data_IF_637215240651
#
_entry.id   IF_637215240651
#
_cell.length_a   1.000
_cell.length_b   1.000
_cell.length_c   1.000
_cell.angle_alpha   90.00
_cell.angle_beta   90.00
_cell.angle_gamma   90.00
#
_symmetry.space_group_name_H-M   'P 1'
#
loop_
_entity.id
_entity.type
_entity.pdbx_description
1 polymer ?
2 non-polymer ?
3 water ?
#
# COMPACT_ATOMS: atom_id res chain seq x y z
N UNK A 6 21.91 -13.13 13.25
CA UNK A 6 20.77 -14.07 13.14
C UNK A 6 19.56 -13.35 12.54
N UNK A 7 19.43 -12.05 12.77
CA UNK A 7 18.31 -11.27 12.24
C UNK A 7 18.23 -11.42 10.72
N UNK A 8 19.35 -11.77 10.08
CA UNK A 8 19.49 -11.73 8.62
C UNK A 8 19.44 -13.12 7.97
N UNK A 9 18.72 -14.07 8.59
CA UNK A 9 18.66 -15.44 8.11
C UNK A 9 18.18 -15.57 6.64
N UNK A 10 17.08 -14.91 6.26
CA UNK A 10 16.60 -14.99 4.89
C UNK A 10 17.15 -13.91 3.95
N UNK A 11 18.21 -13.20 4.32
CA UNK A 11 18.79 -12.14 3.50
C UNK A 11 20.14 -12.56 2.91
N UNK A 12 20.47 -12.01 1.73
CA UNK A 12 21.77 -12.22 1.11
C UNK A 12 22.67 -11.03 1.41
N UNK A 13 23.90 -11.29 1.82
CA UNK A 13 24.86 -10.21 2.02
C UNK A 13 25.46 -9.85 0.67
N UNK A 14 25.46 -8.56 0.35
CA UNK A 14 25.94 -8.06 -0.93
C UNK A 14 27.23 -7.31 -0.68
N UNK A 15 28.23 -7.52 -1.56
CA UNK A 15 29.48 -6.79 -1.38
C UNK A 15 29.36 -5.38 -1.95
N UNK A 16 29.94 -4.38 -1.28
CA UNK A 16 29.78 -2.98 -1.76
C UNK A 16 30.22 -2.74 -3.19
N UNK A 17 31.21 -3.48 -3.68
CA UNK A 17 31.67 -3.28 -5.05
C UNK A 17 30.61 -3.63 -6.09
N UNK A 18 29.56 -4.33 -5.68
CA UNK A 18 28.46 -4.69 -6.58
C UNK A 18 27.37 -3.63 -6.66
N UNK A 19 27.49 -2.52 -5.93
CA UNK A 19 26.43 -1.52 -5.80
C UNK A 19 26.97 -0.17 -6.26
N UNK A 20 26.17 0.52 -7.07
CA UNK A 20 26.45 1.90 -7.49
C UNK A 20 25.22 2.72 -7.14
N UNK A 21 25.41 3.78 -6.36
CA UNK A 21 24.36 4.74 -6.10
C UNK A 21 24.44 5.84 -7.16
N UNK A 22 23.28 6.28 -7.64
CA UNK A 22 23.25 7.28 -8.71
C UNK A 22 22.54 8.57 -8.29
N UNK A 23 21.32 8.47 -7.79
CA UNK A 23 20.52 9.67 -7.47
C UNK A 23 19.73 9.46 -6.17
N UNK A 24 19.66 10.48 -5.37
CA UNK A 24 18.82 10.45 -4.18
C UNK A 24 17.36 10.47 -4.60
N UNK A 25 16.57 9.52 -4.06
CA UNK A 25 15.16 9.41 -4.35
C UNK A 25 14.29 9.41 -3.11
N UNK A 26 14.89 9.49 -1.93
CA UNK A 26 14.11 9.58 -0.70
C UNK A 26 15.03 9.80 0.48
N UNK A 27 14.41 9.88 1.65
CA UNK A 27 15.13 9.96 2.91
C UNK A 27 14.79 8.74 3.75
N UNK A 28 15.79 8.24 4.51
CA UNK A 28 15.59 7.19 5.48
C UNK A 28 15.56 7.74 6.89
N UNK A 29 15.50 6.82 7.87
CA UNK A 29 15.55 7.23 9.27
C UNK A 29 16.84 7.97 9.60
N UNK A 30 17.95 7.53 9.01
CA UNK A 30 19.26 8.09 9.26
C UNK A 30 20.13 7.77 8.06
N UNK A 31 19.76 8.32 6.93
CA UNK A 31 20.41 8.04 5.67
C UNK A 31 19.49 8.40 4.52
N UNK A 32 20.06 8.36 3.32
CA UNK A 32 19.29 8.73 2.10
C UNK A 32 19.03 7.50 1.24
N UNK A 33 17.86 7.46 0.61
CA UNK A 33 17.43 6.40 -0.27
C UNK A 33 17.86 6.79 -1.68
N UNK A 34 18.49 5.85 -2.38
CA UNK A 34 19.03 6.13 -3.71
C UNK A 34 18.43 5.18 -4.72
N UNK A 35 18.36 5.67 -5.95
CA UNK A 35 18.29 4.80 -7.11
C UNK A 35 19.70 4.36 -7.46
N UNK A 36 19.86 3.11 -7.84
CA UNK A 36 21.18 2.61 -8.16
C UNK A 36 21.13 1.39 -9.05
N UNK A 37 22.30 0.74 -9.18
CA UNK A 37 22.46 -0.46 -9.97
C UNK A 37 23.14 -1.54 -9.15
N UNK A 38 22.77 -2.80 -9.38
CA UNK A 38 23.33 -3.95 -8.67
C UNK A 38 23.85 -4.99 -9.64
N UNK A 39 25.02 -5.57 -9.35
CA UNK A 39 25.64 -6.61 -10.17
C UNK A 39 25.58 -7.98 -9.50
N UNK A 45 22.60 -7.20 -17.62
CA UNK A 45 23.43 -7.71 -16.53
C UNK A 45 23.19 -6.94 -15.25
N UNK A 46 23.58 -5.66 -15.23
CA UNK A 46 23.25 -4.79 -14.10
C UNK A 46 21.74 -4.67 -13.97
N UNK A 47 21.28 -4.59 -12.73
CA UNK A 47 19.86 -4.58 -12.41
C UNK A 47 19.57 -3.29 -11.64
N UNK A 48 18.51 -2.55 -11.97
CA UNK A 48 18.21 -1.34 -11.21
C UNK A 48 17.69 -1.68 -9.82
N UNK A 49 18.07 -0.87 -8.84
CA UNK A 49 17.69 -1.12 -7.45
C UNK A 49 17.41 0.19 -6.73
N UNK A 50 16.67 0.08 -5.62
CA UNK A 50 16.56 1.14 -4.64
C UNK A 50 17.43 0.77 -3.45
N UNK A 51 18.09 1.78 -2.86
CA UNK A 51 19.14 1.57 -1.86
C UNK A 51 18.86 2.50 -0.69
N UNK A 52 18.56 1.94 0.48
CA UNK A 52 18.43 2.73 1.71
C UNK A 52 19.68 2.57 2.55
N UNK A 53 20.31 3.67 2.92
CA UNK A 53 21.56 3.64 3.67
C UNK A 53 21.32 3.99 5.13
N UNK A 54 22.24 3.53 5.96
CA UNK A 54 22.30 3.91 7.37
C UNK A 54 23.69 4.51 7.57
N UNK A 55 23.73 5.82 7.72
CA UNK A 55 24.99 6.53 7.60
C UNK A 55 25.63 6.76 8.97
N UNK A 56 26.89 7.20 8.93
CA UNK A 56 27.69 7.30 10.14
C UNK A 56 27.02 8.17 11.19
N UNK A 57 27.04 7.67 12.43
CA UNK A 57 26.44 8.35 13.55
C UNK A 57 25.12 7.77 13.98
N UNK A 58 24.60 6.77 13.26
CA UNK A 58 23.33 6.19 13.64
C UNK A 58 23.39 5.67 15.07
N UNK A 59 22.24 5.68 15.73
CA UNK A 59 22.15 5.21 17.10
C UNK A 59 22.00 3.70 17.15
N UNK A 60 22.08 3.17 18.37
CA UNK A 60 21.83 1.74 18.59
C UNK A 60 20.41 1.37 18.17
N UNK A 61 19.42 2.18 18.57
CA UNK A 61 18.04 1.89 18.18
C UNK A 61 17.86 1.96 16.66
N UNK A 62 18.49 2.94 16.01
CA UNK A 62 18.40 3.01 14.55
C UNK A 62 19.00 1.77 13.89
N UNK A 63 20.10 1.26 14.44
CA UNK A 63 20.72 0.07 13.86
C UNK A 63 19.83 -1.15 14.05
N UNK A 64 19.28 -1.32 15.25
CA UNK A 64 18.35 -2.42 15.51
C UNK A 64 17.16 -2.35 14.57
N UNK A 65 16.60 -1.16 14.38
CA UNK A 65 15.44 -1.01 13.50
C UNK A 65 15.81 -1.27 12.04
N UNK A 66 16.99 -0.82 11.62
CA UNK A 66 17.42 -0.95 10.23
C UNK A 66 17.68 -2.41 9.87
N UNK A 67 18.48 -3.10 10.69
CA UNK A 67 18.70 -4.51 10.41
C UNK A 67 17.45 -5.33 10.65
N UNK A 68 16.62 -4.93 11.61
CA UNK A 68 15.34 -5.59 11.79
C UNK A 68 14.44 -5.47 10.58
N UNK A 69 14.43 -4.29 9.94
CA UNK A 69 13.67 -4.13 8.71
C UNK A 69 14.20 -5.05 7.62
N UNK A 70 15.52 -5.09 7.45
CA UNK A 70 16.09 -6.00 6.47
C UNK A 70 15.72 -7.43 6.79
N UNK A 71 15.76 -7.80 8.08
CA UNK A 71 15.47 -9.17 8.46
C UNK A 71 14.05 -9.58 8.13
N UNK A 72 13.08 -8.72 8.47
CA UNK A 72 11.70 -9.09 8.15
C UNK A 72 11.48 -9.11 6.64
N UNK A 73 12.11 -8.19 5.91
CA UNK A 73 11.92 -8.14 4.46
C UNK A 73 12.49 -9.38 3.79
N UNK A 74 13.64 -9.85 4.23
CA UNK A 74 14.17 -11.08 3.68
C UNK A 74 13.24 -12.25 3.91
N UNK A 75 12.50 -12.23 5.01
CA UNK A 75 11.55 -13.30 5.34
C UNK A 75 10.42 -13.39 4.33
N UNK A 76 10.05 -12.30 3.69
CA UNK A 76 8.89 -12.29 2.82
C UNK A 76 9.29 -12.77 1.43
N UNK A 77 8.54 -13.75 0.91
CA UNK A 77 8.73 -14.22 -0.47
C UNK A 77 7.35 -14.36 -1.07
N UNK A 78 6.90 -13.32 -1.76
CA UNK A 78 5.57 -13.33 -2.34
C UNK A 78 5.57 -12.39 -3.54
N UNK A 79 4.79 -12.78 -4.55
CA UNK A 79 4.64 -12.03 -5.79
C UNK A 79 4.24 -10.58 -5.56
N UNK A 80 3.48 -10.29 -4.50
CA UNK A 80 2.90 -8.98 -4.32
C UNK A 80 3.53 -8.22 -3.15
N UNK A 81 4.75 -8.59 -2.77
CA UNK A 81 5.52 -7.92 -1.73
C UNK A 81 6.85 -7.54 -2.34
N UNK A 82 7.29 -6.30 -2.09
CA UNK A 82 8.57 -5.85 -2.63
C UNK A 82 9.67 -6.85 -2.28
N UNK A 83 10.54 -7.11 -3.24
CA UNK A 83 11.58 -8.11 -3.05
C UNK A 83 12.87 -7.47 -2.56
N UNK A 84 13.47 -8.06 -1.53
CA UNK A 84 14.78 -7.66 -1.04
C UNK A 84 15.85 -8.32 -1.88
N UNK A 85 16.71 -7.52 -2.49
CA UNK A 85 17.86 -8.10 -3.18
C UNK A 85 18.92 -8.52 -2.19
N UNK A 86 19.11 -7.74 -1.14
CA UNK A 86 20.06 -8.11 -0.11
C UNK A 86 20.42 -6.92 0.74
N UNK A 87 21.45 -7.11 1.55
CA UNK A 87 21.83 -6.14 2.56
C UNK A 87 23.34 -6.03 2.56
N UNK A 88 23.82 -4.83 2.88
CA UNK A 88 25.22 -4.63 3.26
C UNK A 88 25.21 -4.33 4.75
N UNK A 89 25.71 -5.27 5.54
CA UNK A 89 25.84 -5.10 6.98
C UNK A 89 27.28 -5.12 7.47
N UNK A 90 28.20 -5.73 6.70
CA UNK A 90 29.60 -5.87 7.09
C UNK A 90 30.45 -4.64 6.80
N UNK A 91 29.91 -3.66 6.07
CA UNK A 91 30.65 -2.48 5.69
C UNK A 91 29.78 -1.27 5.96
N UNK A 92 30.41 -0.10 5.99
CA UNK A 92 29.71 1.17 6.24
C UNK A 92 29.80 2.02 4.99
N UNK A 93 28.71 2.69 4.61
CA UNK A 93 27.41 2.66 5.30
C UNK A 93 26.68 1.36 5.03
N UNK A 94 25.85 0.96 5.97
CA UNK A 94 25.01 -0.21 5.75
C UNK A 94 23.90 0.14 4.78
N UNK A 95 23.41 -0.88 4.06
CA UNK A 95 22.41 -0.65 3.03
C UNK A 95 21.40 -1.76 2.99
N UNK A 96 20.15 -1.40 2.69
CA UNK A 96 19.10 -2.33 2.30
C UNK A 96 18.80 -2.08 0.82
N UNK A 97 18.83 -3.14 0.02
CA UNK A 97 18.73 -3.02 -1.44
C UNK A 97 17.52 -3.81 -1.90
N UNK A 98 16.60 -3.14 -2.59
CA UNK A 98 15.40 -3.80 -3.09
C UNK A 98 15.35 -3.68 -4.60
N UNK A 99 14.41 -4.41 -5.20
CA UNK A 99 14.12 -4.18 -6.60
C UNK A 99 13.65 -2.75 -6.82
N UNK A 100 13.78 -2.28 -8.05
CA UNK A 100 13.30 -0.98 -8.47
C UNK A 100 12.23 -1.22 -9.51
N UNK A 101 11.06 -0.62 -9.30
CA UNK A 101 9.90 -0.84 -10.16
C UNK A 101 9.74 0.41 -11.00
N UNK A 102 9.97 0.23 -12.31
CA UNK A 102 10.01 1.34 -13.31
C UNK A 102 8.79 2.25 -13.22
N UNK A 103 7.60 1.71 -13.06
CA UNK A 103 6.39 2.53 -13.05
C UNK A 103 6.18 3.29 -11.75
N UNK A 104 6.98 3.01 -10.71
CA UNK A 104 6.93 3.81 -9.50
C UNK A 104 5.72 3.49 -8.63
N UNK A 105 5.38 4.45 -7.77
CA UNK A 105 4.34 4.26 -6.78
C UNK A 105 2.95 4.36 -7.41
N UNK A 106 2.03 3.56 -6.87
CA UNK A 106 0.70 3.41 -7.47
C UNK A 106 -0.10 4.71 -7.45
N UNK A 107 -0.01 5.50 -6.39
CA UNK A 107 -0.83 6.71 -6.33
C UNK A 107 -0.50 7.67 -7.47
N UNK A 108 0.80 7.94 -7.66
CA UNK A 108 1.22 8.83 -8.73
C UNK A 108 0.96 8.20 -10.09
N UNK A 109 1.18 6.89 -10.20
CA UNK A 109 0.93 6.16 -11.45
C UNK A 109 -0.51 6.34 -11.90
N UNK A 110 -1.47 6.12 -11.01
CA UNK A 110 -2.88 6.22 -11.41
C UNK A 110 -3.25 7.65 -11.77
N UNK A 111 -2.73 8.63 -11.03
CA UNK A 111 -3.06 10.03 -11.30
C UNK A 111 -2.51 10.49 -12.64
N UNK A 112 -1.43 9.85 -13.11
CA UNK A 112 -0.83 10.23 -14.38
C UNK A 112 -1.41 9.44 -15.55
N UNK A 113 -2.26 8.46 -15.27
CA UNK A 113 -2.83 7.58 -16.28
C UNK A 113 -4.35 7.53 -16.12
N UNK A 114 -4.95 8.67 -15.80
CA UNK A 114 -6.37 8.74 -15.48
C UNK A 114 -7.22 8.17 -16.62
N UNK A 115 -8.07 7.19 -16.27
CA UNK A 115 -8.99 6.56 -17.21
C UNK A 115 -8.37 5.64 -18.23
N UNK A 116 -7.11 5.25 -18.08
CA UNK A 116 -6.42 4.50 -19.12
C UNK A 116 -6.58 2.98 -19.00
N UNK A 117 -7.19 2.48 -17.91
CA UNK A 117 -7.27 1.05 -17.67
C UNK A 117 -8.70 0.54 -17.65
N UNK A 118 -8.84 -0.76 -17.93
CA UNK A 118 -10.15 -1.38 -17.83
C UNK A 118 -10.49 -1.65 -16.36
N UNK A 119 -11.78 -1.82 -16.11
CA UNK A 119 -12.23 -2.23 -14.79
C UNK A 119 -11.53 -3.53 -14.38
N UNK A 120 -11.40 -4.47 -15.30
CA UNK A 120 -10.77 -5.74 -14.97
C UNK A 120 -9.30 -5.55 -14.56
N UNK A 121 -8.59 -4.64 -15.24
CA UNK A 121 -7.22 -4.32 -14.86
C UNK A 121 -7.14 -3.70 -13.47
N UNK A 122 -8.03 -2.75 -13.18
CA UNK A 122 -8.04 -2.13 -11.86
C UNK A 122 -8.34 -3.16 -10.78
N UNK A 123 -9.34 -4.02 -11.02
CA UNK A 123 -9.68 -5.02 -10.01
C UNK A 123 -8.55 -6.03 -9.83
N UNK A 124 -7.85 -6.37 -10.92
CA UNK A 124 -6.70 -7.25 -10.80
C UNK A 124 -5.60 -6.65 -9.94
N UNK A 125 -5.41 -5.33 -10.01
CA UNK A 125 -4.42 -4.71 -9.14
C UNK A 125 -4.82 -4.85 -7.67
N UNK A 126 -6.10 -4.65 -7.37
CA UNK A 126 -6.59 -4.83 -6.01
C UNK A 126 -6.44 -6.27 -5.53
N UNK A 127 -6.68 -7.25 -6.41
CA UNK A 127 -6.50 -8.63 -6.00
C UNK A 127 -5.05 -8.90 -5.63
N UNK A 128 -4.11 -8.34 -6.39
CA UNK A 128 -2.72 -8.54 -6.06
C UNK A 128 -2.35 -7.89 -4.73
N UNK A 129 -2.81 -6.65 -4.52
CA UNK A 129 -2.56 -6.01 -3.24
C UNK A 129 -3.13 -6.85 -2.11
N UNK A 130 -4.37 -7.33 -2.28
CA UNK A 130 -5.01 -8.15 -1.25
C UNK A 130 -4.22 -9.42 -0.96
N UNK A 131 -3.69 -10.06 -2.01
CA UNK A 131 -2.91 -11.28 -1.83
C UNK A 131 -1.62 -10.98 -1.04
N UNK A 132 -0.95 -9.87 -1.36
CA UNK A 132 0.21 -9.51 -0.55
C UNK A 132 -0.15 -9.26 0.90
N UNK A 133 -1.27 -8.57 1.13
CA UNK A 133 -1.67 -8.27 2.50
C UNK A 133 -2.13 -9.53 3.24
N UNK A 134 -2.79 -10.45 2.54
CA UNK A 134 -3.14 -11.71 3.17
C UNK A 134 -1.87 -12.43 3.63
N UNK A 135 -0.86 -12.47 2.79
CA UNK A 135 0.42 -13.05 3.14
C UNK A 135 1.02 -12.36 4.37
N UNK A 136 1.05 -11.02 4.37
CA UNK A 136 1.62 -10.30 5.51
C UNK A 136 0.86 -10.60 6.79
N UNK A 137 -0.48 -10.56 6.73
CA UNK A 137 -1.27 -10.82 7.92
C UNK A 137 -1.03 -12.23 8.44
N UNK A 138 -0.95 -13.21 7.54
CA UNK A 138 -0.70 -14.58 7.96
C UNK A 138 0.69 -14.75 8.55
N UNK A 139 1.65 -13.94 8.08
CA UNK A 139 2.99 -13.93 8.66
C UNK A 139 3.04 -13.13 9.95
N UNK A 140 1.89 -12.66 10.46
CA UNK A 140 1.79 -11.90 11.70
C UNK A 140 2.52 -10.56 11.60
N UNK A 141 2.47 -9.95 10.42
CA UNK A 141 3.03 -8.62 10.20
C UNK A 141 1.90 -7.64 9.97
N UNK A 142 1.83 -6.62 10.80
CA UNK A 142 0.86 -5.53 10.64
C UNK A 142 1.55 -4.37 9.94
N UNK A 143 0.99 -3.92 8.83
CA UNK A 143 1.67 -2.93 8.01
C UNK A 143 1.63 -1.55 8.63
N UNK A 144 0.43 -1.11 9.03
CA UNK A 144 0.16 0.17 9.69
C UNK A 144 0.13 1.40 8.79
N UNK A 145 0.60 1.29 7.55
CA UNK A 145 0.64 2.42 6.64
C UNK A 145 0.27 2.00 5.23
N UNK A 146 -0.74 1.15 5.10
CA UNK A 146 -1.15 0.71 3.77
C UNK A 146 -1.90 1.83 3.07
N UNK A 147 -1.43 2.19 1.88
CA UNK A 147 -1.90 3.33 1.11
C UNK A 147 -1.28 3.17 -0.27
N UNK A 148 -1.93 3.75 -1.29
CA UNK A 148 -1.40 3.60 -2.65
C UNK A 148 0.01 4.16 -2.77
N UNK A 149 0.39 5.14 -1.95
CA UNK A 149 1.74 5.70 -2.03
C UNK A 149 2.80 4.69 -1.60
N UNK A 150 2.39 3.62 -0.93
CA UNK A 150 3.30 2.58 -0.46
C UNK A 150 3.22 1.31 -1.29
N UNK A 151 2.66 1.39 -2.50
CA UNK A 151 2.54 0.26 -3.40
C UNK A 151 3.28 0.60 -4.68
N UNK A 152 4.16 -0.30 -5.11
CA UNK A 152 4.91 -0.13 -6.36
C UNK A 152 4.27 -0.94 -7.47
N UNK A 153 4.40 -0.47 -8.70
CA UNK A 153 3.80 -1.10 -9.88
C UNK A 153 4.90 -1.46 -10.86
N UNK A 154 4.91 -2.72 -11.32
CA UNK A 154 5.90 -3.12 -12.32
C UNK A 154 5.34 -3.02 -13.74
N UNK A 155 6.15 -3.45 -14.71
CA UNK A 155 5.79 -3.34 -16.12
C UNK A 155 4.77 -4.38 -16.56
N UNK A 156 4.39 -5.31 -15.68
CA UNK A 156 3.28 -6.21 -15.93
C UNK A 156 2.03 -5.78 -15.16
N UNK A 157 2.01 -4.58 -14.60
CA UNK A 157 0.91 -4.04 -13.80
C UNK A 157 0.76 -4.74 -12.46
N UNK A 158 1.77 -5.48 -12.02
CA UNK A 158 1.72 -6.18 -10.75
C UNK A 158 2.06 -5.21 -9.63
N UNK A 159 1.21 -5.18 -8.61
CA UNK A 159 1.37 -4.28 -7.47
C UNK A 159 2.10 -5.00 -6.35
N UNK A 160 3.11 -4.33 -5.80
CA UNK A 160 3.93 -4.89 -4.73
C UNK A 160 3.83 -4.00 -3.50
N UNK A 161 3.33 -4.56 -2.40
CA UNK A 161 3.24 -3.83 -1.15
C UNK A 161 4.63 -3.52 -0.64
N UNK A 162 4.85 -2.28 -0.20
CA UNK A 162 6.13 -1.79 0.26
C UNK A 162 5.87 -0.91 1.48
N UNK A 163 6.93 -0.40 2.09
CA UNK A 163 6.75 0.60 3.16
C UNK A 163 7.92 1.57 3.06
N UNK A 164 7.65 2.76 2.55
CA UNK A 164 8.69 3.75 2.37
C UNK A 164 8.95 4.55 3.63
N UNK A 165 8.23 4.26 4.70
CA UNK A 165 8.52 4.83 6.01
C UNK A 165 8.27 6.31 6.15
N UNK A 166 7.56 6.94 5.22
CA UNK A 166 7.36 8.39 5.33
C UNK A 166 6.36 8.78 6.41
N UNK A 167 5.86 7.82 7.19
CA UNK A 167 4.95 8.11 8.28
C UNK A 167 5.58 7.75 9.62
N UNK A 185 0.61 9.66 11.95
CA UNK A 185 -0.46 8.76 11.55
C UNK A 185 -1.25 9.30 10.35
N UNK A 186 -1.30 8.52 9.26
CA UNK A 186 -2.08 8.94 8.08
C UNK A 186 -3.57 8.79 8.33
N UNK A 187 -4.17 9.85 8.88
CA UNK A 187 -5.51 9.77 9.46
C UNK A 187 -6.51 9.18 8.47
N UNK A 188 -6.51 9.68 7.22
CA UNK A 188 -7.52 9.29 6.23
C UNK A 188 -7.48 7.82 5.85
N UNK A 189 -6.37 7.13 6.11
CA UNK A 189 -6.25 5.72 5.76
C UNK A 189 -6.41 4.82 6.97
N UNK A 190 -6.55 5.37 8.17
CA UNK A 190 -6.35 4.60 9.39
C UNK A 190 -7.68 4.28 10.07
N UNK A 191 -7.82 3.05 10.53
CA UNK A 191 -9.06 2.65 11.19
C UNK A 191 -9.28 3.44 12.48
N UNK A 192 -10.54 3.61 12.90
CA UNK A 192 -10.81 4.40 14.12
C UNK A 192 -10.09 3.90 15.36
N UNK A 193 -10.04 2.59 15.59
CA UNK A 193 -9.43 2.07 16.82
C UNK A 193 -7.93 2.30 16.82
N UNK A 194 -7.33 2.38 15.62
CA UNK A 194 -5.90 2.65 15.56
C UNK A 194 -5.62 4.12 15.84
N UNK A 195 -6.48 5.00 15.35
CA UNK A 195 -6.38 6.42 15.71
C UNK A 195 -6.68 6.63 17.20
N UNK A 196 -7.76 6.01 17.70
CA UNK A 196 -8.26 6.38 19.03
C UNK A 196 -7.37 5.83 20.13
N UNK A 197 -6.95 4.57 20.03
CA UNK A 197 -6.21 3.98 21.14
C UNK A 197 -5.04 3.12 20.67
N UNK A 198 -4.61 3.31 19.42
CA UNK A 198 -3.36 2.77 18.91
C UNK A 198 -3.39 1.26 18.77
N UNK A 199 -4.57 0.71 18.50
CA UNK A 199 -4.74 -0.71 18.24
C UNK A 199 -4.55 -0.94 16.75
N UNK A 200 -3.33 -1.27 16.35
CA UNK A 200 -2.98 -1.59 14.98
C UNK A 200 -2.96 -3.11 14.84
N UNK A 201 -3.82 -3.63 13.97
CA UNK A 201 -3.89 -5.07 13.70
C UNK A 201 -4.12 -5.29 12.21
N UNK A 202 -4.16 -6.56 11.82
CA UNK A 202 -4.54 -6.86 10.45
C UNK A 202 -5.92 -6.33 10.10
N UNK A 203 -6.81 -6.16 11.09
CA UNK A 203 -8.13 -5.62 10.82
C UNK A 203 -8.11 -4.11 10.60
N UNK A 204 -7.16 -3.39 11.22
CA UNK A 204 -6.99 -1.99 10.83
C UNK A 204 -6.35 -1.89 9.45
N UNK A 205 -5.50 -2.86 9.09
CA UNK A 205 -4.98 -2.87 7.74
C UNK A 205 -6.09 -3.14 6.73
N UNK A 206 -7.11 -3.92 7.12
CA UNK A 206 -8.26 -4.10 6.24
C UNK A 206 -8.99 -2.78 5.98
N UNK A 207 -9.17 -1.96 7.02
CA UNK A 207 -9.77 -0.64 6.80
C UNK A 207 -8.95 0.13 5.76
N UNK A 208 -7.63 0.12 5.94
CA UNK A 208 -6.76 0.82 5.01
C UNK A 208 -6.91 0.28 3.60
N UNK A 209 -7.03 -1.05 3.48
CA UNK A 209 -7.20 -1.63 2.17
C UNK A 209 -8.45 -1.12 1.48
N UNK A 210 -9.55 -0.99 2.25
CA UNK A 210 -10.74 -0.39 1.69
C UNK A 210 -10.48 1.00 1.12
N UNK A 211 -9.70 1.81 1.83
CA UNK A 211 -9.32 3.12 1.29
C UNK A 211 -8.49 2.97 0.01
N UNK A 212 -7.53 2.03 0.00
CA UNK A 212 -6.76 1.77 -1.21
C UNK A 212 -7.67 1.37 -2.38
N UNK A 213 -8.68 0.52 -2.11
CA UNK A 213 -9.62 0.17 -3.17
C UNK A 213 -10.24 1.43 -3.75
N UNK A 214 -10.62 2.38 -2.88
CA UNK A 214 -11.24 3.60 -3.35
C UNK A 214 -10.22 4.45 -4.13
N UNK A 215 -8.96 4.48 -3.66
CA UNK A 215 -7.92 5.18 -4.40
C UNK A 215 -7.75 4.61 -5.81
N UNK A 216 -7.74 3.29 -5.91
CA UNK A 216 -7.51 2.66 -7.21
C UNK A 216 -8.68 2.96 -8.15
N UNK A 217 -9.91 2.78 -7.65
CA UNK A 217 -11.06 2.93 -8.52
C UNK A 217 -11.30 4.37 -8.93
N UNK A 218 -10.76 5.36 -8.20
CA UNK A 218 -10.87 6.77 -8.54
C UNK A 218 -9.65 7.30 -9.27
N UNK A 219 -8.68 6.44 -9.59
CA UNK A 219 -7.44 6.88 -10.22
C UNK A 219 -6.67 7.88 -9.34
N UNK A 220 -6.64 7.58 -8.05
CA UNK A 220 -5.80 8.34 -7.16
C UNK A 220 -6.41 9.60 -6.59
N UNK A 221 -7.73 9.65 -6.46
CA UNK A 221 -8.33 10.81 -5.81
C UNK A 221 -7.95 10.85 -4.33
N UNK A 222 -7.95 12.06 -3.77
CA UNK A 222 -7.63 12.21 -2.36
C UNK A 222 -8.83 11.79 -1.53
N UNK A 223 -8.68 10.81 -0.63
CA UNK A 223 -9.82 10.39 0.20
C UNK A 223 -10.36 11.56 1.00
N UNK A 224 -11.69 11.72 0.95
CA UNK A 224 -12.44 12.76 1.67
C UNK A 224 -12.15 14.15 1.13
N UNK A 225 -11.43 14.25 0.01
CA UNK A 225 -11.18 15.51 -0.68
C UNK A 225 -10.63 16.53 0.32
N UNK A 226 -11.25 17.69 0.42
CA UNK A 226 -10.66 18.78 1.20
C UNK A 226 -11.02 18.74 2.67
N UNK A 227 -11.75 17.74 3.16
CA UNK A 227 -12.03 17.69 4.59
C UNK A 227 -10.73 17.65 5.38
N UNK A 228 -10.71 18.35 6.51
CA UNK A 228 -9.57 18.30 7.41
C UNK A 228 -9.56 16.97 8.15
N UNK A 229 -8.43 16.66 8.78
CA UNK A 229 -8.31 15.41 9.53
C UNK A 229 -9.40 15.31 10.60
N UNK A 230 -9.64 16.41 11.33
CA UNK A 230 -10.69 16.41 12.34
C UNK A 230 -12.05 16.17 11.71
N UNK A 231 -12.33 16.83 10.58
CA UNK A 231 -13.60 16.63 9.88
C UNK A 231 -13.75 15.19 9.42
N UNK A 232 -12.66 14.56 8.96
CA UNK A 232 -12.74 13.16 8.52
C UNK A 232 -13.13 12.26 9.69
N UNK A 233 -12.46 12.43 10.83
CA UNK A 233 -12.77 11.59 11.99
C UNK A 233 -14.19 11.81 12.48
N UNK A 234 -14.65 13.07 12.49
CA UNK A 234 -16.02 13.37 12.88
C UNK A 234 -17.03 12.72 11.93
N UNK A 235 -16.75 12.77 10.62
CA UNK A 235 -17.65 12.15 9.66
C UNK A 235 -17.71 10.65 9.86
N UNK A 236 -16.56 10.00 10.05
CA UNK A 236 -16.52 8.56 10.27
C UNK A 236 -17.30 8.20 11.53
N UNK A 237 -17.06 8.94 12.61
CA UNK A 237 -17.72 8.61 13.87
C UNK A 237 -19.23 8.80 13.77
N UNK A 238 -19.68 9.77 12.97
CA UNK A 238 -21.10 9.98 12.71
C UNK A 238 -21.67 8.99 11.69
N UNK A 239 -20.87 8.08 11.14
CA UNK A 239 -21.35 7.03 10.27
C UNK A 239 -21.25 7.31 8.78
N UNK A 240 -20.75 8.47 8.38
CA UNK A 240 -20.57 8.74 6.97
C UNK A 240 -19.40 7.93 6.43
N UNK A 241 -19.48 7.57 5.14
CA UNK A 241 -18.43 6.84 4.45
C UNK A 241 -18.22 7.44 3.07
N UNK A 242 -17.04 7.15 2.50
CA UNK A 242 -16.76 7.64 1.15
C UNK A 242 -17.84 7.16 0.19
N UNK A 243 -18.26 7.98 -0.75
CA UNK A 243 -19.27 7.59 -1.74
C UNK A 243 -18.64 6.75 -2.84
N UNK A 244 -19.50 6.17 -3.67
CA UNK A 244 -19.00 5.31 -4.72
C UNK A 244 -18.15 6.11 -5.70
N UNK A 245 -17.02 5.58 -6.15
CA UNK A 245 -16.34 6.15 -7.31
C UNK A 245 -17.22 6.07 -8.54
N UNK A 246 -16.90 6.89 -9.54
CA UNK A 246 -17.54 6.79 -10.84
C UNK A 246 -17.19 5.46 -11.50
N UNK A 247 -18.15 4.91 -12.25
CA UNK A 247 -17.95 3.71 -13.06
C UNK A 247 -17.55 2.48 -12.24
N UNK A 248 -17.92 2.44 -10.94
CA UNK A 248 -17.40 1.41 -10.05
C UNK A 248 -18.34 0.22 -10.00
N UNK A 249 -17.84 -1.00 -10.17
CA UNK A 249 -18.69 -2.18 -10.01
C UNK A 249 -19.33 -2.20 -8.62
N UNK A 250 -20.61 -2.58 -8.60
CA UNK A 250 -21.36 -2.68 -7.36
C UNK A 250 -20.67 -3.59 -6.34
N UNK A 251 -20.16 -4.75 -6.80
CA UNK A 251 -19.51 -5.67 -5.87
C UNK A 251 -18.27 -5.06 -5.24
N UNK A 252 -17.56 -4.22 -5.98
CA UNK A 252 -16.35 -3.59 -5.45
C UNK A 252 -16.69 -2.54 -4.41
N UNK A 253 -17.73 -1.73 -4.66
CA UNK A 253 -18.12 -0.76 -3.64
C UNK A 253 -18.66 -1.46 -2.40
N UNK A 254 -19.42 -2.55 -2.58
CA UNK A 254 -19.91 -3.29 -1.43
C UNK A 254 -18.75 -3.80 -0.58
N UNK A 255 -17.71 -4.31 -1.24
CA UNK A 255 -16.55 -4.83 -0.53
C UNK A 255 -15.82 -3.73 0.24
N UNK A 256 -15.55 -2.59 -0.41
CA UNK A 256 -14.85 -1.54 0.34
C UNK A 256 -15.69 -1.03 1.51
N UNK A 257 -17.02 -1.02 1.37
CA UNK A 257 -17.87 -0.56 2.47
C UNK A 257 -17.77 -1.50 3.67
N UNK A 258 -17.63 -2.80 3.43
CA UNK A 258 -17.50 -3.74 4.54
C UNK A 258 -16.14 -3.65 5.21
N UNK A 259 -15.11 -3.17 4.49
CA UNK A 259 -13.82 -2.94 5.13
C UNK A 259 -13.89 -1.79 6.12
N UNK A 260 -14.87 -0.90 5.97
CA UNK A 260 -15.01 0.28 6.82
C UNK A 260 -16.06 0.12 7.92
N UNK A 261 -16.27 -1.11 8.40
CA UNK A 261 -17.15 -1.29 9.55
C UNK A 261 -16.48 -0.72 10.79
N UNK A 262 -17.26 0.00 11.60
CA UNK A 262 -16.72 0.54 12.85
C UNK A 262 -16.26 -0.59 13.76
N UNK A 263 -17.07 -1.65 13.87
CA UNK A 263 -16.75 -2.78 14.73
C UNK A 263 -15.70 -3.63 14.02
N UNK A 264 -14.49 -3.67 14.59
CA UNK A 264 -13.34 -4.32 13.97
C UNK A 264 -13.65 -5.77 13.62
N UNK A 265 -14.35 -6.49 14.49
CA UNK A 265 -14.59 -7.91 14.27
C UNK A 265 -15.52 -8.17 13.10
N UNK A 266 -16.26 -7.16 12.63
CA UNK A 266 -17.19 -7.38 11.54
C UNK A 266 -16.55 -7.23 10.17
N UNK A 267 -15.34 -6.67 10.11
CA UNK A 267 -14.68 -6.50 8.83
C UNK A 267 -14.25 -7.86 8.25
N UNK A 268 -14.20 -8.00 6.93
CA UNK A 268 -13.68 -9.24 6.35
C UNK A 268 -12.22 -9.38 6.74
N UNK A 269 -11.75 -10.63 6.78
CA UNK A 269 -10.32 -10.86 6.85
C UNK A 269 -9.73 -10.79 5.45
N UNK A 270 -8.40 -10.68 5.36
CA UNK A 270 -7.81 -10.65 4.02
C UNK A 270 -8.10 -11.92 3.22
N UNK A 271 -8.24 -13.07 3.88
CA UNK A 271 -8.60 -14.27 3.13
C UNK A 271 -9.95 -14.11 2.47
N UNK A 272 -10.89 -13.43 3.14
CA UNK A 272 -12.21 -13.21 2.55
C UNK A 272 -12.10 -12.30 1.35
N UNK A 273 -11.29 -11.25 1.48
CA UNK A 273 -11.11 -10.25 0.42
C UNK A 273 -10.50 -10.89 -0.82
N UNK A 274 -9.43 -11.68 -0.63
CA UNK A 274 -8.79 -12.36 -1.76
C UNK A 274 -9.76 -13.30 -2.45
N UNK A 275 -10.54 -14.05 -1.66
CA UNK A 275 -11.48 -15.00 -2.24
C UNK A 275 -12.52 -14.29 -3.10
N UNK A 276 -13.08 -13.21 -2.60
CA UNK A 276 -14.13 -12.45 -3.35
C UNK A 276 -13.52 -11.85 -4.61
N UNK A 277 -12.39 -11.19 -4.51
CA UNK A 277 -11.81 -10.58 -5.70
C UNK A 277 -11.44 -11.62 -6.74
N UNK A 278 -10.92 -12.77 -6.31
CA UNK A 278 -10.60 -13.81 -7.27
C UNK A 278 -11.86 -14.32 -7.98
N UNK A 279 -12.96 -14.48 -7.24
CA UNK A 279 -14.19 -14.96 -7.87
C UNK A 279 -14.77 -13.93 -8.83
N UNK A 280 -14.71 -12.65 -8.47
CA UNK A 280 -15.19 -11.60 -9.37
C UNK A 280 -14.40 -11.58 -10.66
N UNK A 281 -13.06 -11.70 -10.56
CA UNK A 281 -12.21 -11.70 -11.75
C UNK A 281 -12.47 -12.92 -12.63
N UNK A 282 -12.71 -14.08 -12.02
CA UNK A 282 -12.88 -15.31 -12.78
C UNK A 282 -14.26 -15.40 -13.41
N UNK A 283 -15.22 -14.61 -12.94
CA UNK A 283 -16.53 -14.47 -13.56
C UNK A 283 -16.72 -12.99 -13.87
N UNK A 284 -16.03 -12.48 -14.89
CA UNK A 284 -15.93 -11.02 -15.06
C UNK A 284 -17.24 -10.32 -15.37
N UNK A 285 -18.28 -11.04 -15.84
CA UNK A 285 -19.58 -10.40 -15.98
C UNK A 285 -20.09 -9.87 -14.66
N UNK A 286 -19.60 -10.39 -13.54
CA UNK A 286 -20.01 -9.89 -12.22
C UNK A 286 -19.63 -8.44 -12.02
N UNK A 287 -18.61 -7.95 -12.73
CA UNK A 287 -18.15 -6.59 -12.56
C UNK A 287 -18.90 -5.61 -13.45
N UNK A 288 -19.82 -6.09 -14.30
CA UNK A 288 -20.52 -5.20 -15.22
C UNK A 288 -21.63 -4.43 -14.54
N UNK A 289 -22.15 -4.93 -13.42
CA UNK A 289 -23.17 -4.24 -12.64
C UNK A 289 -22.51 -3.11 -11.84
N UNK A 290 -22.89 -1.87 -12.12
CA UNK A 290 -22.23 -0.70 -11.54
C UNK A 290 -23.07 -0.10 -10.44
N UNK A 291 -22.40 0.35 -9.37
CA UNK A 291 -23.07 1.11 -8.34
C UNK A 291 -23.48 2.48 -8.87
N UNK A 292 -24.60 2.99 -8.38
CA UNK A 292 -25.07 4.32 -8.74
C UNK A 292 -24.06 5.36 -8.25
N UNK A 293 -23.72 6.30 -9.13
CA UNK A 293 -22.87 7.43 -8.76
C UNK A 293 -23.76 8.61 -8.38
N UNK A 294 -23.42 9.26 -7.28
CA UNK A 294 -24.16 10.44 -6.83
C UNK A 294 -23.54 11.68 -7.47
N UNK A 295 -24.22 12.30 -8.45
CA UNK A 295 -23.63 13.47 -9.12
C UNK A 295 -23.67 14.77 -8.30
N UNK A 296 -22.53 15.40 -8.05
CA UNK A 296 -22.52 16.67 -7.32
C UNK A 296 -23.09 17.80 -8.17
N UNK A 297 -22.92 17.69 -9.48
CA UNK A 297 -23.35 18.71 -10.41
C UNK A 297 -24.49 18.12 -11.22
N UNK A 298 -25.42 18.98 -11.62
CA UNK A 298 -26.46 18.60 -12.57
C UNK A 298 -26.39 19.55 -13.74
N UNK A 299 -26.44 19.00 -14.95
CA UNK A 299 -26.45 19.79 -16.18
C UNK A 299 -27.77 19.51 -16.86
N UNK A 300 -28.51 20.56 -17.14
CA UNK A 300 -29.81 20.42 -17.84
C UNK A 300 -29.61 20.72 -19.33
N UNK A 301 -29.87 19.76 -20.20
CA UNK A 301 -29.78 19.95 -21.64
C UNK A 301 -31.03 19.35 -22.26
N UNK A 302 -31.43 19.83 -23.45
CA UNK A 302 -32.60 19.28 -24.14
C UNK A 302 -32.34 17.87 -24.68
#
# INVERSE_FOLDING_TARGET
>A
GDPNQAVLKFTTEIHPSCVTRQKVIGAGEFGEVYKGMLKTSSGKKEVPVAIKTLKAGYTEKQRVDFLGEAGIMGQFSHHNIIRLEGVISKYKPMMIITEYMENGALDKFLREKDGEFSVLQLVGMLRGIAAGMKYLANMNYVHRDLAARNILVNSNLVCKVSDFGLSRVLEDDPEATYTTSGGKIPIRWTAPEAISYRKFTSASDVWSFGIVMWEVMTYGERPYWELSNHEVMKAINDGFRLPTPMDCPSAIYQLMMQCWQQERARRPKFADIVSILDKLIRAPDSLKTLADFDPRVSIRLPSTSG
#
